data_IF_997939367019
#
_entry.id   IF_997939367019
#
_cell.length_a   1.000
_cell.length_b   1.000
_cell.length_c   1.000
_cell.angle_alpha   90.00
_cell.angle_beta   90.00
_cell.angle_gamma   90.00
#
_symmetry.space_group_name_H-M   'P 1'
#
loop_
_entity.id
_entity.type
_entity.pdbx_description
1 polymer ?
#
# COMPACT_ATOMS: atom_id res chain seq x y z
N UNK A 1 5.02 -20.84 13.09
CA UNK A 1 5.92 -22.58 12.73
C UNK A 1 5.79 -22.98 11.51
N UNK A 2 7.07 -23.18 10.66
CA UNK A 2 6.85 -23.84 10.03
C UNK A 2 7.71 -25.32 9.82
N UNK A 3 7.00 -26.00 9.76
CA UNK A 3 7.38 -27.02 9.92
C UNK A 3 7.02 -27.89 11.38
N UNK A 4 7.06 -27.16 11.98
CA UNK A 4 7.25 -27.25 13.86
C UNK A 4 8.12 -27.17 14.37
N UNK A 5 9.01 -26.22 13.57
CA UNK A 5 9.69 -25.34 14.32
C UNK A 5 9.48 -23.91 14.46
N UNK A 6 9.51 -23.12 15.55
CA UNK A 6 9.20 -21.39 15.82
C UNK A 6 10.51 -21.26 15.01
N UNK A 7 10.59 -20.20 14.12
CA UNK A 7 11.20 -19.26 13.01
C UNK A 7 10.78 -18.08 13.62
N UNK A 8 11.63 -17.31 14.03
CA UNK A 8 11.21 -15.82 13.82
C UNK A 8 11.12 -15.17 13.12
N UNK A 9 10.44 -14.03 13.03
CA UNK A 9 9.92 -13.13 11.66
C UNK A 9 10.40 -11.50 11.57
N UNK A 10 11.22 -11.98 10.95
CA UNK A 10 11.68 -10.38 10.47
C UNK A 10 11.34 -9.05 10.00
N UNK A 11 10.24 -9.65 9.30
CA UNK A 11 8.97 -8.45 8.41
C UNK A 11 7.96 -9.20 8.45
N UNK A 12 6.86 -8.14 8.61
CA UNK A 12 5.49 -8.70 8.03
C UNK A 12 4.91 -9.29 9.19
N UNK A 13 3.35 -8.85 9.00
CA UNK A 13 2.34 -9.09 9.67
C UNK A 13 1.97 -10.69 9.70
N UNK A 14 1.33 -11.38 11.08
CA UNK A 14 0.76 -12.49 10.85
C UNK A 14 -0.69 -12.62 9.90
N UNK A 15 -0.38 -13.28 9.11
CA UNK A 15 -1.90 -13.69 8.37
C UNK A 15 -3.08 -14.21 8.92
N UNK A 16 -4.38 -13.41 9.01
CA UNK A 16 -5.27 -13.80 10.02
C UNK A 16 -5.21 -13.51 11.77
N UNK A 17 -4.10 -12.76 11.60
CA UNK A 17 -4.15 -12.12 13.05
C UNK A 17 -5.18 -10.78 13.13
N UNK A 18 -5.93 -10.65 14.20
CA UNK A 18 -6.76 -9.59 14.38
C UNK A 18 -6.49 -8.27 14.09
N UNK A 19 -5.25 -7.69 14.24
CA UNK A 19 -4.73 -6.62 14.27
C UNK A 19 -4.06 -6.27 13.22
N UNK A 20 -3.98 -7.65 12.24
CA UNK A 20 -3.16 -7.11 10.81
C UNK A 20 -3.32 -6.35 9.85
N UNK A 21 -5.08 -6.29 9.69
CA UNK A 21 -5.63 -5.29 8.71
C UNK A 21 -5.84 -3.55 9.53
N UNK A 22 -5.46 -3.55 10.63
CA UNK A 22 -5.21 -1.96 10.84
C UNK A 22 -3.62 -1.99 10.42
N UNK A 23 -3.16 -2.70 10.86
CA UNK A 23 -1.33 -2.56 10.22
C UNK A 23 -0.97 -1.80 9.14
N UNK A 24 -1.57 -2.82 8.51
CA UNK A 24 -1.57 -2.35 6.75
C UNK A 24 -2.33 -1.22 6.78
N UNK A 25 -3.36 -0.84 7.43
CA UNK A 25 -3.70 0.58 6.90
C UNK A 25 -3.13 1.74 7.10
N UNK A 26 -2.41 1.64 8.85
CA UNK A 26 -1.43 2.30 9.09
C UNK A 26 -0.49 2.72 8.00
N UNK A 27 0.17 1.55 7.92
CA UNK A 27 1.37 1.59 6.78
C UNK A 27 1.39 2.57 5.61
N UNK A 28 0.01 2.00 4.99
CA UNK A 28 -0.48 2.65 3.71
C UNK A 28 -0.90 3.86 4.12
N UNK A 29 -1.28 4.38 4.78
CA UNK A 29 -1.63 6.07 5.45
C UNK A 29 -0.67 6.95 5.27
N UNK A 30 0.85 6.69 5.22
CA UNK A 30 1.60 7.69 4.29
C UNK A 30 1.52 7.43 2.76
N UNK A 31 1.20 6.68 2.09
CA UNK A 31 0.78 6.58 0.22
C UNK A 31 -0.49 7.71 0.43
N UNK A 32 -1.65 7.62 1.24
CA UNK A 32 -2.59 8.21 1.16
C UNK A 32 -2.09 9.58 1.28
N UNK A 33 -1.71 9.98 1.95
CA UNK A 33 -1.02 11.55 2.44
C UNK A 33 -0.52 11.83 1.36
N UNK A 34 0.40 11.26 0.43
CA UNK A 34 1.32 11.89 -0.43
C UNK A 34 -0.11 12.08 -1.70
N UNK A 35 -0.83 10.79 -2.13
CA UNK A 35 -1.41 11.05 -2.77
C UNK A 35 -2.30 12.88 -2.48
N UNK A 36 -3.03 12.78 -1.65
CA UNK A 36 -4.28 13.58 -0.93
C UNK A 36 -2.95 15.19 -1.00
N UNK A 37 -1.34 15.38 -0.56
CA UNK A 37 -0.97 16.52 -0.89
C UNK A 37 -0.84 16.99 -2.35
N UNK A 38 -0.75 15.87 -2.98
CA UNK A 38 -0.40 16.00 -4.86
C UNK A 38 -1.82 16.01 -5.61
N UNK A 39 -2.91 16.28 -4.63
CA UNK A 39 -4.27 16.42 -4.73
C UNK A 39 -4.69 15.40 -6.48
N UNK A 40 -4.32 14.19 -5.98
CA UNK A 40 -4.77 12.85 -6.54
C UNK A 40 -5.94 12.40 -6.60
N UNK A 41 -7.07 12.46 -7.29
CA UNK A 41 -8.25 11.49 -6.89
C UNK A 41 -7.93 9.64 -7.28
N UNK A 42 -8.41 9.19 -6.10
CA UNK A 42 -8.27 8.11 -5.21
C UNK A 42 -9.03 7.11 -4.76
N UNK A 43 -8.97 5.87 -4.72
CA UNK A 43 -9.90 4.87 -4.11
C UNK A 43 -8.53 4.23 -3.69
N UNK A 44 -8.81 3.89 -2.18
CA UNK A 44 -7.81 2.66 -1.36
C UNK A 44 -8.80 1.41 -1.17
N UNK A 45 -8.36 0.34 -1.14
CA UNK A 45 -9.23 -0.67 -0.36
C UNK A 45 -8.51 -1.82 0.11
N UNK A 46 -7.93 -2.15 1.29
CA UNK A 46 -6.74 -2.52 1.86
C UNK A 46 -5.17 -2.53 1.39
N UNK A 47 -5.24 -3.33 0.53
CA UNK A 47 -3.74 -3.18 -0.18
C UNK A 47 -3.98 -2.38 -1.98
N UNK A 48 -5.54 -2.96 -2.60
CA UNK A 48 -5.43 -2.47 -3.81
C UNK A 48 -5.73 -0.87 -3.96
N UNK A 49 -5.21 -0.45 -4.86
CA UNK A 49 -4.88 1.12 -4.77
C UNK A 49 -5.52 1.74 -6.60
N UNK A 50 -6.42 2.63 -6.40
CA UNK A 50 -6.73 2.78 -8.01
C UNK A 50 -6.87 4.24 -8.12
N UNK A 51 -6.04 5.10 -9.04
CA UNK A 51 -5.92 6.29 -9.03
C UNK A 51 -6.43 6.27 -10.53
N UNK A 52 -7.15 8.02 -10.94
CA UNK A 52 -7.91 8.25 -11.60
C UNK A 52 -7.62 9.87 -12.26
N UNK A 53 -7.51 9.54 -13.44
CA UNK A 53 -6.45 10.63 -14.05
C UNK A 53 -7.32 11.09 -15.70
N UNK A 54 -7.13 11.84 -16.10
CA UNK A 54 -7.36 12.56 -17.28
C UNK A 54 -6.92 11.74 -18.61
N UNK A 55 -6.14 11.60 -18.45
CA UNK A 55 -5.32 11.03 -20.00
C UNK A 55 -4.38 9.73 -19.61
N UNK A 56 -4.17 9.06 -20.37
CA UNK A 56 -3.20 7.93 -20.65
C UNK A 56 -1.85 8.56 -20.19
N UNK A 57 -0.81 9.71 -20.76
CA UNK A 57 -0.15 10.09 -20.51
C UNK A 57 0.42 10.50 -18.82
N UNK A 58 -0.98 10.96 -18.32
CA UNK A 58 -0.58 11.00 -17.00
C UNK A 58 -0.66 10.04 -16.30
N UNK A 59 -1.48 8.96 -16.45
CA UNK A 59 -1.17 7.71 -15.94
C UNK A 59 -0.07 6.76 -15.71
N UNK A 60 0.77 7.18 -16.88
CA UNK A 60 1.94 6.56 -17.05
C UNK A 60 3.50 7.31 -16.07
N UNK A 61 2.39 8.88 -16.17
CA UNK A 61 3.76 9.52 -15.45
C UNK A 61 3.22 9.44 -13.42
N UNK A 62 2.17 9.29 -13.59
CA UNK A 62 2.07 8.92 -12.09
C UNK A 62 2.16 7.56 -11.35
N UNK A 63 1.82 6.61 -12.29
CA UNK A 63 2.21 5.49 -11.94
C UNK A 63 3.82 5.48 -11.50
N UNK A 64 4.85 5.77 -12.74
CA UNK A 64 6.06 5.51 -12.51
C UNK A 64 6.60 6.53 -11.07
N UNK A 65 5.71 7.64 -10.66
CA UNK A 65 6.18 8.46 -9.68
C UNK A 65 5.34 7.84 -8.61
N UNK A 66 4.51 7.08 -8.20
CA UNK A 66 4.12 6.38 -7.45
C UNK A 66 4.35 4.84 -6.80
N UNK A 67 4.52 4.35 -7.85
CA UNK A 67 5.88 3.11 -7.64
C UNK A 67 6.81 3.48 -7.10
N UNK A 68 8.30 4.59 -7.59
CA UNK A 68 8.89 4.34 -6.93
C UNK A 68 9.16 5.28 -5.39
N UNK A 69 8.07 5.79 -5.12
CA UNK A 69 7.14 5.71 -3.30
C UNK A 69 7.25 5.27 -2.80
N UNK A 70 6.76 4.32 -3.15
CA UNK A 70 6.51 2.85 -2.33
C UNK A 70 7.42 1.85 -1.91
N UNK A 71 7.99 1.76 -3.13
CA UNK A 71 9.11 0.93 -3.54
C UNK A 71 10.61 1.56 -2.97
#
# INVERSE_FOLDING_TARGET
>A
MINGVIVETDKGCPQGGPLSPLLSNIMLDVLDKELEERNHKFCRYADDNQLYVKTRKAAERVMKSITRFIE
#
